data_IF_139014959664
#
_entry.id   IF_139014959664
#
_cell.length_a   1.000
_cell.length_b   1.000
_cell.length_c   1.000
_cell.angle_alpha   90.00
_cell.angle_beta   90.00
_cell.angle_gamma   90.00
#
_symmetry.space_group_name_H-M   'P 1'
#
loop_
_entity.id
_entity.type
_entity.pdbx_description
1 polymer ?
#
# COMPACT_ATOMS: atom_id res chain seq x y z
N UNK A 1 0.49 -22.38 17.17
CA UNK A 1 1.03 -22.08 15.62
C UNK A 1 1.40 -22.87 14.32
N UNK A 2 0.54 -22.63 12.96
CA UNK A 2 0.90 -23.38 11.55
C UNK A 2 2.49 -23.31 11.28
N UNK A 3 2.75 -24.17 10.82
CA UNK A 3 4.12 -23.79 9.63
C UNK A 3 3.97 -22.69 8.62
N UNK A 4 2.57 -22.84 8.47
CA UNK A 4 1.76 -21.44 7.86
C UNK A 4 2.22 -19.64 8.06
N UNK A 5 1.96 -19.87 9.19
CA UNK A 5 1.77 -18.68 10.23
C UNK A 5 3.27 -18.17 10.28
N UNK A 6 4.06 -19.56 10.54
CA UNK A 6 5.86 -19.43 10.89
C UNK A 6 6.32 -18.57 9.86
N UNK A 7 6.02 -19.07 8.91
CA UNK A 7 6.86 -18.57 7.47
C UNK A 7 5.99 -16.93 6.70
N UNK A 8 4.78 -16.73 7.34
CA UNK A 8 4.50 -15.28 7.37
C UNK A 8 4.92 -14.43 8.26
N UNK A 9 5.70 -14.95 8.78
CA UNK A 9 5.77 -13.76 10.42
C UNK A 9 7.56 -13.70 10.24
N UNK A 10 8.19 -14.15 8.81
CA UNK A 10 9.97 -14.07 8.58
C UNK A 10 9.31 -12.13 8.46
N UNK A 11 10.85 -12.05 8.37
CA UNK A 11 11.09 -10.46 7.91
C UNK A 11 11.44 -10.54 6.32
N UNK A 12 10.40 -9.97 5.99
CA UNK A 12 10.35 -9.49 4.60
C UNK A 12 11.53 -8.96 3.66
N UNK A 13 11.59 -7.77 4.45
CA UNK A 13 12.94 -6.76 4.15
C UNK A 13 14.09 -7.66 4.09
N UNK A 14 14.73 -8.80 5.22
CA UNK A 14 15.75 -9.78 4.87
C UNK A 14 15.80 -10.74 3.97
N UNK A 15 14.35 -11.01 3.83
CA UNK A 15 14.19 -12.46 3.15
C UNK A 15 14.59 -11.72 1.23
N UNK A 16 14.25 -9.98 1.04
CA UNK A 16 14.08 -9.91 -0.38
C UNK A 16 15.35 -9.38 -0.48
N UNK A 17 16.63 -8.82 0.64
CA UNK A 17 17.50 -8.63 0.65
C UNK A 17 18.97 -9.96 0.34
N UNK A 18 18.29 -11.21 0.79
CA UNK A 18 19.44 -12.55 0.66
C UNK A 18 18.80 -12.52 -0.91
N UNK A 19 17.36 -12.80 -1.36
CA UNK A 19 17.03 -13.18 -2.92
C UNK A 19 17.53 -11.94 -3.65
N UNK A 20 18.15 -10.72 -3.32
CA UNK A 20 18.55 -9.53 -4.26
C UNK A 20 20.24 -10.19 -4.63
N UNK A 21 21.01 -10.47 -3.31
CA UNK A 21 22.16 -10.79 -2.97
C UNK A 21 22.52 -12.10 -4.03
N UNK A 22 21.36 -13.20 -4.21
CA UNK A 22 21.38 -14.22 -4.96
C UNK A 22 20.98 -13.96 -6.26
N UNK A 23 20.16 -13.25 -6.68
CA UNK A 23 19.77 -12.86 -7.81
C UNK A 23 20.95 -12.03 -8.57
N UNK A 24 21.50 -11.32 -7.99
CA UNK A 24 23.16 -11.08 -8.39
C UNK A 24 23.62 -12.09 -8.72
N UNK A 25 24.43 -12.85 -8.62
CA UNK A 25 24.59 -14.29 -8.89
C UNK A 25 24.17 -14.65 -10.59
N UNK A 26 22.94 -14.14 -10.50
CA UNK A 26 22.12 -14.98 -11.41
C UNK A 26 22.25 -14.15 -12.79
N UNK A 27 22.78 -12.83 -12.35
CA UNK A 27 22.96 -11.87 -13.59
C UNK A 27 23.45 -11.87 -15.21
N UNK A 28 24.31 -13.26 -14.81
CA UNK A 28 25.21 -13.18 -16.42
C UNK A 28 24.15 -14.64 -17.39
N UNK A 29 23.00 -14.71 -16.53
CA UNK A 29 22.20 -15.76 -17.21
C UNK A 29 20.99 -14.83 -17.78
N UNK A 30 20.83 -14.65 -18.78
CA UNK A 30 20.10 -14.27 -19.73
C UNK A 30 18.65 -14.29 -19.51
N UNK A 31 17.91 -15.31 -18.64
CA UNK A 31 16.95 -16.22 -18.51
C UNK A 31 16.58 -15.57 -16.82
N UNK A 32 17.15 -15.18 -16.63
CA UNK A 32 16.50 -14.46 -15.21
C UNK A 32 17.71 -13.27 -14.24
N UNK A 33 17.90 -12.78 -15.40
CA UNK A 33 19.08 -11.59 -14.91
C UNK A 33 17.71 -10.44 -14.11
N UNK A 34 16.29 -10.73 -14.96
CA UNK A 34 15.36 -9.59 -14.29
C UNK A 34 15.18 -9.69 -12.60
N UNK A 35 15.43 -10.72 -12.28
CA UNK A 35 14.82 -11.01 -10.50
C UNK A 35 15.64 -10.28 -9.93
N UNK A 36 16.77 -9.77 -10.26
CA UNK A 36 17.94 -8.72 -9.54
C UNK A 36 17.27 -7.65 -9.36
N UNK A 37 16.44 -6.66 -10.74
CA UNK A 37 15.89 -5.85 -11.02
C UNK A 37 14.21 -5.28 -9.87
N UNK A 38 13.92 -6.96 -10.15
CA UNK A 38 12.61 -7.00 -9.31
C UNK A 38 13.18 -7.18 -7.93
N UNK A 39 13.90 -7.80 -7.33
CA UNK A 39 13.72 -8.02 -6.25
C UNK A 39 14.50 -6.66 -5.28
N UNK A 40 15.21 -5.71 -6.21
CA UNK A 40 15.97 -3.99 -5.66
C UNK A 40 14.71 -3.07 -6.04
N UNK A 41 13.77 -3.57 -6.67
CA UNK A 41 12.14 -2.68 -6.69
C UNK A 41 11.68 -3.20 -5.41
N UNK A 42 11.15 -4.38 -4.89
CA UNK A 42 10.99 -5.05 -4.02
C UNK A 42 11.26 -4.51 -2.48
N UNK A 43 12.65 -4.44 -2.59
CA UNK A 43 12.83 -3.47 -1.15
C UNK A 43 12.87 -1.88 -0.84
N UNK A 44 12.58 -1.55 -2.19
CA UNK A 44 12.39 0.01 -2.51
C UNK A 44 10.98 -0.23 -1.87
N UNK A 45 9.89 -0.42 -2.68
CA UNK A 45 8.43 -0.93 -2.15
C UNK A 45 8.16 -1.10 -0.94
N UNK A 46 8.57 -1.82 -0.35
CA UNK A 46 8.45 -2.31 1.15
C UNK A 46 8.92 -1.25 2.24
N UNK A 47 10.25 -0.45 1.58
CA UNK A 47 10.41 0.63 2.20
C UNK A 47 9.67 1.99 2.16
N UNK A 48 9.28 2.00 1.31
CA UNK A 48 8.47 3.74 0.91
C UNK A 48 7.09 3.58 1.56
N UNK A 49 6.35 2.19 2.04
CA UNK A 49 5.57 2.27 3.09
C UNK A 49 4.10 2.29 1.99
N UNK A 50 4.12 2.62 0.69
CA UNK A 50 3.05 2.72 -0.16
C UNK A 50 2.35 1.43 -0.76
N UNK A 51 1.34 1.02 -0.17
CA UNK A 51 0.55 0.06 -0.86
C UNK A 51 0.43 -0.46 -2.06
N UNK A 52 0.26 0.29 -2.70
CA UNK A 52 0.40 0.31 -4.47
C UNK A 52 2.14 -0.10 -4.86
N UNK A 53 2.53 0.53 -4.46
CA UNK A 53 4.20 -0.27 -4.60
C UNK A 53 4.12 -1.77 -4.43
N UNK A 54 4.10 -1.97 -3.21
CA UNK A 54 4.37 -3.33 -2.74
C UNK A 54 3.20 -4.21 -3.09
N UNK A 55 1.57 -3.93 -3.14
CA UNK A 55 0.98 -4.51 -3.85
C UNK A 55 1.35 -4.94 -5.82
N UNK A 56 2.23 -4.41 -6.33
CA UNK A 56 2.92 -4.22 -8.09
C UNK A 56 3.80 -5.22 -7.76
N UNK A 57 4.68 -5.13 -6.71
CA UNK A 57 5.57 -6.29 -6.37
C UNK A 57 5.62 -7.03 -6.18
N UNK A 58 4.67 -7.92 -5.39
CA UNK A 58 4.00 -8.66 -5.06
C UNK A 58 3.19 -9.38 -6.19
N UNK A 59 2.76 -9.06 -7.11
CA UNK A 59 2.38 -9.29 -8.13
C UNK A 59 3.08 -9.61 -9.34
N UNK A 60 4.09 -9.19 -9.61
CA UNK A 60 5.22 -9.07 -10.24
C UNK A 60 6.13 -10.40 -9.56
N UNK A 61 6.00 -10.32 -8.58
CA UNK A 61 6.91 -11.53 -8.07
C UNK A 61 6.35 -12.95 -8.14
N UNK A 62 5.32 -13.36 -8.09
CA UNK A 62 4.49 -14.00 -8.02
C UNK A 62 4.45 -14.43 -9.90
N UNK A 63 3.75 -13.22 -10.57
CA UNK A 63 4.83 -13.90 -12.11
C UNK A 63 5.46 -14.33 -12.77
N UNK A 64 6.94 -13.52 -11.87
CA UNK A 64 8.35 -13.87 -12.32
C UNK A 64 8.39 -15.53 -11.63
N UNK A 65 7.94 -15.64 -10.36
CA UNK A 65 8.07 -16.90 -10.02
C UNK A 65 7.92 -18.03 -11.19
N UNK A 66 6.77 -17.88 -12.21
CA UNK A 66 6.66 -18.54 -13.32
C UNK A 66 7.27 -19.07 -14.45
N UNK A 67 8.27 -17.26 -15.02
CA UNK A 67 8.70 -17.69 -15.38
C UNK A 67 10.55 -17.87 -15.33
N UNK A 68 10.46 -17.76 -13.35
CA UNK A 68 11.80 -18.82 -12.99
C UNK A 68 11.91 -20.07 -13.36
N UNK A 69 10.37 -20.72 -12.84
CA UNK A 69 10.33 -22.00 -12.91
C UNK A 69 10.27 -22.38 -14.64
N UNK A 70 9.73 -21.76 -15.93
CA UNK A 70 9.89 -21.90 -17.43
C UNK A 70 11.87 -22.30 -17.40
N UNK A 71 12.34 -21.00 -17.10
CA UNK A 71 14.52 -20.83 -17.24
C UNK A 71 14.64 -21.22 -16.49
N UNK A 72 14.54 -22.33 -15.52
CA UNK A 72 15.17 -23.68 -14.50
C UNK A 72 14.84 -24.95 -15.54
N UNK A 73 13.62 -24.97 -16.52
CA UNK A 73 13.11 -26.21 -17.18
C UNK A 73 14.12 -25.95 -18.44
N UNK A 74 14.64 -25.00 -18.88
CA UNK A 74 15.34 -24.84 -20.06
C UNK A 74 17.15 -25.30 -19.83
N UNK A 75 17.32 -25.83 -20.85
CA UNK A 75 19.05 -26.17 -20.76
C UNK A 75 20.13 -24.89 -20.07
N UNK A 76 20.41 -24.73 -18.61
CA UNK A 76 21.31 -23.68 -18.00
C UNK A 76 22.60 -24.48 -18.39
N UNK A 77 23.71 -23.82 -18.61
CA UNK A 77 25.00 -24.14 -18.87
C UNK A 77 25.59 -24.51 -17.56
N UNK A 78 25.03 -24.35 -16.15
CA UNK A 78 25.86 -24.04 -15.02
C UNK A 78 25.13 -24.92 -13.78
N UNK A 79 26.02 -25.92 -13.39
CA UNK A 79 24.69 -26.36 -12.17
C UNK A 79 24.75 -26.05 -10.96
N UNK A 80 25.97 -24.73 -10.62
CA UNK A 80 25.68 -23.48 -9.72
C UNK A 80 24.19 -22.69 -9.92
N UNK A 81 24.67 -22.00 -11.16
CA UNK A 81 23.30 -21.31 -11.33
C UNK A 81 21.84 -21.71 -11.24
N UNK A 82 22.20 -23.44 -11.69
CA UNK A 82 20.44 -24.00 -11.33
C UNK A 82 20.58 -23.81 -9.65
N UNK A 83 21.29 -24.65 -9.09
CA UNK A 83 20.66 -24.47 -7.68
C UNK A 83 20.50 -22.62 -7.46
N UNK A 84 21.53 -21.90 -7.74
CA UNK A 84 20.65 -20.74 -7.02
C UNK A 84 19.62 -20.28 -7.59
N UNK A 85 19.17 -20.36 -9.28
CA UNK A 85 17.91 -20.29 -9.36
C UNK A 85 16.89 -20.70 -8.61
N UNK A 86 16.79 -22.32 -8.03
CA UNK A 86 15.99 -23.07 -7.45
C UNK A 86 15.98 -22.25 -6.16
N UNK A 87 16.93 -21.89 -5.70
CA UNK A 87 17.03 -21.39 -4.00
C UNK A 87 15.95 -20.00 -4.05
N UNK A 88 16.68 -19.03 -5.43
CA UNK A 88 15.53 -17.24 -5.62
C UNK A 88 14.33 -18.08 -5.60
N UNK A 89 14.05 -19.30 -6.44
CA UNK A 89 12.36 -19.95 -6.64
C UNK A 89 11.64 -19.88 -5.26
N UNK A 90 12.00 -20.75 -5.04
CA UNK A 90 11.98 -20.90 -3.42
C UNK A 90 11.79 -19.92 -2.56
N UNK A 91 12.12 -18.82 -2.29
CA UNK A 91 12.21 -17.52 -1.35
C UNK A 91 11.10 -16.99 -1.95
N UNK A 92 10.86 -17.05 -3.36
CA UNK A 92 9.54 -16.30 -3.59
C UNK A 92 8.50 -16.50 -2.49
N UNK A 93 8.58 -17.49 -2.68
CA UNK A 93 6.97 -18.45 -1.77
C UNK A 93 7.12 -17.62 -0.31
N UNK A 94 8.10 -17.34 0.56
CA UNK A 94 7.88 -16.85 1.89
C UNK A 94 7.70 -15.87 1.71
N UNK A 95 8.64 -14.87 0.77
CA UNK A 95 8.74 -13.35 0.40
C UNK A 95 6.64 -12.92 -0.31
N UNK A 96 6.63 -13.75 -0.75
CA UNK A 96 5.46 -13.20 -1.20
C UNK A 96 4.15 -13.65 -0.04
N UNK A 97 4.47 -14.64 1.02
CA UNK A 97 3.26 -15.03 2.27
C UNK A 97 3.71 -13.85 3.28
N UNK A 98 4.64 -13.56 3.26
CA UNK A 98 5.15 -12.48 4.55
C UNK A 98 5.14 -11.00 3.91
N UNK A 99 4.91 -11.13 2.93
CA UNK A 99 4.35 -9.34 1.60
C UNK A 99 3.26 -9.48 1.85
N UNK A 100 2.20 -10.30 1.95
CA UNK A 100 0.75 -10.17 1.94
C UNK A 100 0.35 -9.89 3.32
N UNK A 101 0.77 -10.57 4.16
CA UNK A 101 0.55 -10.39 5.90
C UNK A 101 0.88 -8.90 5.89
N UNK A 102 2.37 -8.13 5.63
CA UNK A 102 2.83 -6.83 5.70
C UNK A 102 1.86 -6.09 4.85
N UNK A 103 1.43 -6.17 3.69
CA UNK A 103 0.20 -5.73 3.08
C UNK A 103 -0.79 -5.46 3.78
N UNK A 104 -1.48 -6.58 4.26
CA UNK A 104 -2.77 -6.78 5.27
C UNK A 104 -2.81 -5.42 6.66
N UNK A 105 -1.41 -5.58 7.44
CA UNK A 105 -1.48 -4.62 8.45
C UNK A 105 -0.96 -3.31 8.03
N UNK A 106 -0.43 -2.77 6.73
CA UNK A 106 -0.95 -1.89 6.09
C UNK A 106 -2.47 -1.07 5.59
N UNK A 107 -3.32 -2.05 5.81
CA UNK A 107 -4.20 -1.60 4.99
C UNK A 107 -4.59 -2.12 3.81
N UNK A 108 -3.42 -2.62 3.36
CA UNK A 108 -3.70 -3.07 1.96
C UNK A 108 -4.30 -4.22 1.38
N UNK A 109 -5.12 -4.47 0.39
CA UNK A 109 -5.26 -5.90 -0.05
C UNK A 109 -4.63 -6.02 -1.29
N UNK A 110 -4.73 -7.36 -1.48
CA UNK A 110 -4.53 -8.21 -3.08
C UNK A 110 -5.74 -7.95 -3.91
N UNK A 111 -6.22 -7.09 -4.07
CA UNK A 111 -7.54 -6.53 -4.93
C UNK A 111 -6.91 -6.79 -6.20
N UNK A 112 -7.02 -7.66 -7.22
CA UNK A 112 -7.03 -7.66 -8.57
C UNK A 112 -8.27 -6.73 -9.18
N UNK A 113 -9.02 -6.73 -8.45
CA UNK A 113 -9.71 -5.14 -9.00
C UNK A 113 -9.09 -4.20 -9.47
N UNK A 114 -10.14 -3.17 -10.33
CA UNK A 114 -9.54 -1.86 -11.29
C UNK A 114 -9.06 -1.20 -11.02
N UNK A 115 -8.70 -1.40 -9.43
CA UNK A 115 -8.11 0.29 -8.90
C UNK A 115 -6.74 0.14 -8.84
N UNK A 116 -6.23 -1.04 -8.38
CA UNK A 116 -4.82 -1.37 -7.81
C UNK A 116 -3.62 -1.76 -9.03
N UNK A 117 -3.82 -2.51 -10.63
CA UNK A 117 -3.08 -2.67 -11.96
C UNK A 117 -3.34 -1.44 -12.66
N UNK A 118 -4.21 -0.81 -12.37
CA UNK A 118 -3.97 0.62 -13.78
C UNK A 118 -3.22 1.90 -13.23
N UNK A 119 -1.73 1.86 -14.18
CA UNK A 119 -1.29 3.13 -13.62
C UNK A 119 -2.31 3.86 -13.76
N UNK A 120 -2.42 5.09 -12.68
CA UNK A 120 -3.93 5.86 -12.69
C UNK A 120 -4.27 7.19 -13.61
N UNK A 121 -3.47 7.04 -15.10
CA UNK A 121 -3.72 8.09 -16.11
C UNK A 121 -4.55 7.70 -17.36
N UNK A 122 -4.33 6.53 -17.32
CA UNK A 122 -5.82 5.74 -18.59
C UNK A 122 -7.09 5.40 -18.36
N UNK A 123 -7.36 5.28 -17.00
CA UNK A 123 -8.96 5.05 -16.91
C UNK A 123 -9.35 6.56 -16.70
N UNK A 124 -10.52 6.48 -17.30
CA UNK A 124 -11.45 7.99 -17.35
C UNK A 124 -11.97 8.18 -15.77
N UNK A 125 -11.71 9.20 -15.07
CA UNK A 125 -12.45 9.09 -13.68
C UNK A 125 -13.72 9.58 -13.69
N UNK A 126 -14.26 8.35 -13.27
CA UNK A 126 -15.75 8.07 -13.36
C UNK A 126 -16.55 6.84 -13.33
N UNK A 127 -16.41 6.13 -12.56
CA UNK A 127 -17.13 4.87 -12.45
C UNK A 127 -17.70 4.49 -10.84
N UNK A 128 -18.58 5.14 -10.10
CA UNK A 128 -19.00 4.81 -9.01
C UNK A 128 -19.76 3.61 -8.80
N UNK A 129 -19.05 2.25 -8.57
CA UNK A 129 -20.57 0.64 -8.73
C UNK A 129 -19.08 -0.21 -8.40
N UNK A 130 -19.45 -0.96 -7.64
CA UNK A 130 -19.02 -2.07 -7.03
C UNK A 130 -18.20 -2.31 -5.76
N UNK A 131 -18.45 -2.41 -4.53
CA UNK A 131 -18.25 -3.17 -3.32
C UNK A 131 -17.06 -3.66 -2.53
N UNK A 132 -16.94 -2.38 -1.78
CA UNK A 132 -16.07 -2.76 -0.64
C UNK A 132 -16.17 -2.12 0.54
N UNK A 133 -16.54 -2.15 1.74
CA UNK A 133 -16.98 -1.26 3.05
C UNK A 133 -15.63 -0.14 3.13
N UNK A 134 -15.98 0.77 3.63
CA UNK A 134 -15.04 1.55 4.45
C UNK A 134 -14.90 3.00 3.65
N UNK A 135 -16.15 4.20 4.14
CA UNK A 135 -16.35 5.30 4.02
C UNK A 135 -18.19 5.43 3.40
N UNK A 136 -19.12 5.70 4.28
CA UNK A 136 -20.13 6.25 3.94
C UNK A 136 -20.05 7.84 3.81
N UNK A 137 -20.16 8.45 2.88
CA UNK A 137 -20.02 9.51 2.83
C UNK A 137 -21.41 9.96 2.45
N UNK A 138 -22.52 10.61 3.64
CA UNK A 138 -23.81 10.59 3.05
C UNK A 138 -24.55 10.84 1.81
N UNK A 139 -24.76 10.54 1.02
CA UNK A 139 -25.54 10.77 -0.04
C UNK A 139 -26.97 10.63 -0.32
N UNK A 140 -27.50 11.82 0.37
CA UNK A 140 -28.77 12.34 0.54
C UNK A 140 -28.67 12.53 -0.67
N UNK A 141 -30.63 12.82 -1.85
CA UNK A 141 -31.11 13.38 -2.92
C UNK A 141 -30.41 14.79 -3.07
N UNK A 142 -29.40 15.28 -3.67
CA UNK A 142 -29.15 16.79 -4.04
C UNK A 142 -30.23 17.05 -4.36
N UNK A 143 -31.22 18.70 -4.14
CA UNK A 143 -31.68 19.34 -4.59
C UNK A 143 -31.49 20.32 -5.82
N UNK A 144 -31.41 20.50 -7.00
CA UNK A 144 -30.92 21.43 -7.47
C UNK A 144 -31.43 23.08 -6.97
N UNK A 145 -30.42 23.41 -6.43
CA UNK A 145 -30.99 24.82 -5.55
C UNK A 145 -30.19 26.15 -7.12
N UNK A 146 -31.40 26.90 -7.18
CA UNK A 146 -31.29 27.89 -7.98
C UNK A 146 -30.25 28.78 -7.34
N UNK A 147 -29.14 29.25 -8.31
CA UNK A 147 -28.92 30.55 -7.61
C UNK A 147 -29.35 31.88 -6.40
N UNK A 148 -28.76 31.73 -5.51
CA UNK A 148 -29.22 32.68 -4.23
C UNK A 148 -28.56 34.22 -4.41
N UNK A 149 -29.36 34.85 -4.32
CA UNK A 149 -28.68 36.56 -4.25
C UNK A 149 -27.53 36.79 -3.46
N UNK A 150 -26.75 37.64 -3.69
CA UNK A 150 -25.66 38.00 -2.54
C UNK A 150 -26.15 38.74 -1.20
N UNK A 151 -26.51 38.31 -0.24
CA UNK A 151 -26.36 39.21 0.96
C UNK A 151 -26.87 38.16 2.28
N UNK A 152 -27.01 36.95 2.30
CA UNK A 152 -27.93 36.11 3.36
C UNK A 152 -26.69 35.42 4.25
N UNK A 153 -26.03 35.61 5.12
CA UNK A 153 -25.13 34.43 6.44
C UNK A 153 -26.20 33.99 7.03
N UNK A 154 -26.16 32.42 6.67
CA UNK A 154 -26.77 31.34 7.40
C UNK A 154 -26.54 31.45 8.90
N UNK A 155 -26.92 31.87 9.80
CA UNK A 155 -27.25 31.77 11.52
C UNK A 155 -27.53 30.24 11.75
N UNK A 156 -26.31 29.34 11.57
CA UNK A 156 -26.71 28.14 12.11
C UNK A 156 -25.69 27.69 13.02
N UNK A 157 -26.46 27.63 14.42
CA UNK A 157 -26.09 27.51 15.77
C UNK A 157 -25.08 26.30 15.76
N UNK A 158 -23.95 26.23 15.90
CA UNK A 158 -23.10 25.09 16.59
C UNK A 158 -23.17 25.26 18.04
N UNK A 159 -23.90 24.28 18.53
CA UNK A 159 -24.17 23.68 20.12
C UNK A 159 -22.92 22.83 19.99
N UNK A 160 -21.36 23.16 20.52
CA UNK A 160 -20.49 21.94 21.28
C UNK A 160 -21.16 21.85 22.02
N UNK A 161 -20.92 20.75 22.54
CA UNK A 161 -21.85 20.02 23.96
C UNK A 161 -21.06 20.41 25.05
N UNK A 162 -21.65 21.40 25.76
CA UNK A 162 -21.42 21.45 27.30
C UNK A 162 -20.91 20.25 28.34
N UNK A 163 -19.53 20.91 28.71
CA UNK A 163 -19.49 20.44 30.07
C UNK A 163 -18.54 20.99 30.80
N UNK A 164 -18.84 22.83 30.56
CA UNK A 164 -18.20 23.70 31.74
C UNK A 164 -18.87 24.17 32.77
N UNK A 165 -18.73 23.47 33.91
CA UNK A 165 -18.50 23.55 35.57
C UNK A 165 -18.40 24.93 36.01
N UNK A 166 -18.69 25.83 35.62
CA UNK A 166 -18.55 27.08 36.86
C UNK A 166 -17.11 27.55 37.18
N UNK A 167 -16.99 28.86 36.03
CA UNK A 167 -16.02 29.63 36.63
C UNK A 167 -16.72 31.06 36.43
N UNK A 168 -16.10 32.14 37.29
CA UNK A 168 -16.74 33.24 36.86
C UNK A 168 -16.36 34.23 35.91
N UNK A 169 -17.32 34.82 35.23
CA UNK A 169 -16.65 35.92 34.08
C UNK A 169 -15.70 36.76 34.09
N UNK A 170 -14.56 36.49 34.01
CA UNK A 170 -13.13 37.52 33.56
C UNK A 170 -14.18 38.32 32.29
N UNK A 171 -14.64 39.58 32.39
CA UNK A 171 -14.63 40.43 31.02
C UNK A 171 -13.54 40.99 30.69
N UNK A 172 -13.84 40.89 29.63
CA UNK A 172 -12.57 41.21 28.98
C UNK A 172 -12.98 42.13 27.75
N UNK A 173 -12.71 43.43 27.12
CA UNK A 173 -13.00 44.44 26.72
C UNK A 173 -11.93 44.36 25.38
N UNK A 174 -12.24 45.15 24.00
CA UNK A 174 -11.91 44.60 22.91
C UNK A 174 -10.28 45.33 22.25
N UNK A 175 -9.53 45.69 23.61
CA UNK A 175 -8.36 45.59 23.70
C UNK A 175 -7.58 45.58 24.40
N UNK A 176 -6.64 44.07 23.38
CA UNK A 176 -6.23 43.23 24.46
C UNK A 176 -4.91 43.94 25.05
N UNK A 177 -4.80 44.15 26.30
CA UNK A 177 -3.67 44.24 26.93
C UNK A 177 -4.19 43.48 28.48
N UNK A 178 -3.04 42.40 28.67
CA UNK A 178 -3.31 42.65 30.21
C UNK A 178 -2.58 43.26 30.99
N UNK A 179 -2.96 43.55 31.98
CA UNK A 179 -2.19 44.42 33.08
C UNK A 179 -1.55 43.29 33.93
N UNK A 180 -0.47 43.31 34.06
CA UNK A 180 0.57 42.84 34.81
C UNK A 180 0.21 43.31 36.43
N UNK A 181 0.06 42.61 37.38
CA UNK A 181 -0.20 43.17 38.89
C UNK A 181 1.06 41.98 39.80
#
# INVERSE_FOLDING_TARGET
>A
MSYFERLAAQDTKQLIRIAAALSFMLTDTVGLSYNLALMLFGLVAVELSTTGCEQFFLSMDMISGIFDLLSIASPMPGVVSRIVALIVLFLKVPIYLSGVVHLRERGGDLTWSSRGFAPAGWMPAGMPGGGGGGQTLGTGPVPSAAPAPPGSFPSGGYRLGGDEANQPRGQTTRDGYEAIA
#
